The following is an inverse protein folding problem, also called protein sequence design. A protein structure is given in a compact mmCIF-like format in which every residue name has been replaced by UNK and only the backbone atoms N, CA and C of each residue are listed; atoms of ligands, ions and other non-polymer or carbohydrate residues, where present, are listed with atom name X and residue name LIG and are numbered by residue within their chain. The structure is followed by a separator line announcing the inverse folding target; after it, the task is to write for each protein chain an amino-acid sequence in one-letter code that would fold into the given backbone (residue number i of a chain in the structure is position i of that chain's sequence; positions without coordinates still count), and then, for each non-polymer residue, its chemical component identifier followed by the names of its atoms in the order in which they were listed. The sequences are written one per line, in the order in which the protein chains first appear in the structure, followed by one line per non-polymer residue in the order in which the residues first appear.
data_IF_752804076092
#
_entry.id   IF_752804076092
#
_cell.length_a   1.000
_cell.length_b   1.000
_cell.length_c   1.000
_cell.angle_alpha   90.00
_cell.angle_beta   90.00
_cell.angle_gamma   90.00
#
_symmetry.space_group_name_H-M   'P 1'
#
loop_
_entity.id
_entity.type
_entity.pdbx_description
1 polymer ?
#
# COMPACT_ATOMS: atom_id res chain seq x y z
N UNK A 1 -3.68 -11.24 2.97
CA UNK A 1 -3.19 -11.20 1.59
C UNK A 1 -1.92 -10.57 1.87
N UNK A 2 -0.93 -12.18 1.92
CA UNK A 2 0.24 -11.63 1.77
C UNK A 2 1.21 -11.08 1.13
N UNK A 3 2.19 -10.50 1.59
CA UNK A 3 3.17 -9.73 0.43
C UNK A 3 4.26 -10.45 -0.46
N UNK A 4 4.32 -10.65 -1.22
CA UNK A 4 5.72 -11.55 -1.88
C UNK A 4 6.61 -10.58 -2.04
N UNK A 5 6.68 -9.56 -2.10
CA UNK A 5 7.80 -8.41 -2.84
C UNK A 5 8.67 -8.21 -1.14
N UNK A 6 9.65 -7.60 -1.09
CA UNK A 6 10.17 -6.92 -0.21
C UNK A 6 9.75 -5.41 0.05
N UNK A 7 9.45 -4.88 1.38
CA UNK A 7 9.37 -3.87 1.09
C UNK A 7 9.74 -3.18 2.84
N UNK A 8 10.68 -1.76 2.80
CA UNK A 8 11.00 -1.43 4.36
C UNK A 8 10.12 -1.64 5.20
N UNK A 9 8.57 -1.32 5.06
CA UNK A 9 7.79 -2.11 6.52
C UNK A 9 8.29 -3.74 7.00
N UNK A 10 8.86 -4.60 5.92
CA UNK A 10 9.79 -5.70 6.87
C UNK A 10 10.48 -5.17 7.79
N UNK A 11 11.27 -4.30 7.06
CA UNK A 11 12.21 -3.88 8.47
C UNK A 11 11.74 -3.08 9.62
N UNK A 12 10.73 -2.22 9.46
CA UNK A 12 10.44 -1.28 10.66
C UNK A 12 9.03 -2.31 11.50
N UNK A 13 8.80 -3.51 11.09
CA UNK A 13 7.76 -4.43 11.66
C UNK A 13 8.60 -4.83 12.76
N UNK A 14 9.71 -4.86 13.11
CA UNK A 14 10.24 -5.05 14.52
C UNK A 14 10.20 -4.17 15.71
N UNK A 15 9.62 -2.55 15.29
CA UNK A 15 10.36 -1.76 15.77
C UNK A 15 8.89 -1.48 16.36
N UNK A 16 7.47 -1.14 15.31
CA UNK A 16 5.99 -0.75 15.53
C UNK A 16 5.03 -1.96 14.89
N UNK A 17 4.07 -1.52 15.53
CA UNK A 17 3.02 -2.12 14.37
C UNK A 17 2.95 -1.42 13.39
N UNK A 18 3.14 -2.22 12.24
CA UNK A 18 3.28 -1.64 10.66
C UNK A 18 1.81 -2.64 10.03
N UNK A 19 1.40 -1.55 9.48
CA UNK A 19 0.15 -2.02 8.02
C UNK A 19 0.80 -2.15 6.34
N UNK A 20 0.40 -2.17 5.70
CA UNK A 20 0.45 -2.01 4.17
C UNK A 20 -0.89 -1.91 3.87
N UNK A 21 -0.99 -0.70 2.81
CA UNK A 21 -1.97 -0.88 1.56
C UNK A 21 -1.90 -1.09 0.28
N UNK A 22 -2.41 -2.09 -0.44
CA UNK A 22 -2.08 -2.52 -1.54
C UNK A 22 -3.54 -1.91 -2.50
N UNK A 23 -3.18 -1.31 -3.58
CA UNK A 23 -3.94 -1.03 -4.58
C UNK A 23 -3.74 -1.88 -6.33
N UNK A 24 -4.31 -1.79 -6.71
CA UNK A 24 -4.44 -2.92 -8.25
C UNK A 24 -3.11 -2.25 -9.08
N UNK A 25 -2.36 -3.28 -9.55
CA UNK A 25 -1.60 -3.03 -10.89
C UNK A 25 -2.19 -3.90 -11.77
N UNK A 26 -2.45 -3.24 -12.75
CA UNK A 26 -3.23 -3.74 -14.30
C UNK A 26 -2.04 -4.96 -14.51
N UNK A 27 -2.74 -6.42 -14.85
CA UNK A 27 -2.57 -7.71 -14.82
C UNK A 27 -1.47 -7.94 -13.68
N UNK A 28 -1.60 -7.22 -12.86
CA UNK A 28 -0.42 -7.63 -11.11
C UNK A 28 1.24 -7.17 -11.99
N UNK A 29 1.22 -6.63 -12.78
CA UNK A 29 2.61 -6.15 -13.52
C UNK A 29 3.38 -5.16 -12.23
N UNK A 30 4.97 -5.73 -12.46
CA UNK A 30 5.84 -4.48 -11.90
C UNK A 30 6.96 -4.73 -12.05
N UNK A 31 7.62 -3.55 -12.06
CA UNK A 31 9.24 -3.44 -12.28
C UNK A 31 9.30 -4.22 -13.97
N UNK A 32 8.35 -3.25 -14.72
CA UNK A 32 8.08 -3.10 -16.22
C UNK A 32 7.72 -1.78 -16.61
N UNK A 33 7.86 -1.26 -17.95
CA UNK A 33 7.25 0.03 -18.77
C UNK A 33 5.51 -0.35 -19.11
N UNK A 34 5.00 -1.37 -18.60
CA UNK A 34 3.68 -1.62 -18.75
C UNK A 34 3.15 -1.76 -17.30
N UNK A 35 3.88 -1.43 -16.32
CA UNK A 35 3.50 -1.60 -14.93
C UNK A 35 2.86 -0.09 -15.06
N UNK A 36 1.18 -0.42 -14.53
CA UNK A 36 0.38 0.59 -14.26
C UNK A 36 -0.68 0.23 -13.21
N UNK A 37 -1.33 1.08 -12.43
CA UNK A 37 -2.38 1.92 -12.06
C UNK A 37 -3.49 2.19 -12.18
N UNK A 38 -4.61 2.03 -12.57
CA UNK A 38 -5.44 3.30 -12.41
C UNK A 38 -5.58 4.59 -11.52
N UNK A 39 -5.96 5.64 -11.94
CA UNK A 39 -6.22 6.91 -11.53
C UNK A 39 -7.36 6.81 -10.14
N UNK A 40 -8.51 5.94 -10.39
CA UNK A 40 -9.15 5.08 -9.49
C UNK A 40 -8.48 5.08 -8.40
N UNK A 41 -7.88 3.57 -8.44
CA UNK A 41 -7.50 2.29 -7.73
C UNK A 41 -6.22 3.37 -6.84
N UNK A 42 -5.53 4.66 -7.41
CA UNK A 42 -4.78 5.35 -6.97
C UNK A 42 -5.56 6.21 -5.57
N UNK A 43 -6.58 6.97 -6.30
CA UNK A 43 -7.50 7.72 -5.70
C UNK A 43 -7.92 6.95 -4.17
N UNK A 44 -7.89 6.15 -4.62
CA UNK A 44 -8.86 4.76 -3.44
C UNK A 44 -7.57 4.28 -2.45
N UNK A 45 -6.49 4.12 -2.53
CA UNK A 45 -5.58 3.81 -2.06
C UNK A 45 -5.25 4.59 -1.20
N UNK A 46 -4.90 6.11 -1.71
CA UNK A 46 -4.68 7.10 -0.94
C UNK A 46 -5.57 7.39 -0.02
N UNK A 47 -7.00 7.76 -0.01
CA UNK A 47 -8.65 7.84 0.90
C UNK A 47 -8.03 7.08 1.59
N UNK A 48 -8.12 5.68 1.65
CA UNK A 48 -7.88 4.65 2.45
C UNK A 48 -6.63 5.08 3.56
N UNK A 49 -5.78 5.63 3.17
CA UNK A 49 -4.41 5.68 3.86
C UNK A 49 -4.64 6.76 4.92
N UNK A 50 -5.36 7.92 4.12
CA UNK A 50 -5.20 9.26 4.60
C UNK A 50 -6.62 8.66 5.95
N UNK A 51 -7.55 8.09 5.86
CA UNK A 51 -8.67 7.51 6.88
C UNK A 51 -7.61 7.01 7.89
N UNK A 52 -6.41 5.98 7.17
CA UNK A 52 -6.31 5.14 8.27
C UNK A 52 -5.06 5.84 9.39
N UNK A 53 -4.83 6.69 8.80
CA UNK A 53 -3.91 7.74 9.78
C UNK A 53 -4.59 8.38 10.91
N UNK A 54 -5.76 9.60 10.32
CA UNK A 54 -6.68 9.77 11.01
C UNK A 54 -6.93 8.78 12.28
N UNK A 55 -7.29 7.29 11.75
CA UNK A 55 -7.79 6.57 12.78
C UNK A 55 -6.94 6.05 13.62
N UNK A 56 -5.94 5.53 13.42
CA UNK A 56 -4.72 5.44 14.24
C UNK A 56 -4.28 6.67 14.73
N UNK A 57 -4.45 7.99 14.81
CA UNK A 57 -4.36 9.26 15.73
C UNK A 57 -5.78 9.22 16.53
N UNK A 58 -6.55 8.57 16.37
CA UNK A 58 -7.90 8.69 17.19
C UNK A 58 -9.01 9.78 16.59
N UNK A 59 -8.75 9.99 15.04
CA UNK A 59 -9.57 11.79 15.12
C UNK A 59 -10.55 10.60 14.06
#
# INVERSE_FOLDING_TARGET
MPSFAAHDAMVVANLCPIGMIFIRSKNGLSHCVEEFSSKEDLEKGTQLLFNSILKVEGL
#
